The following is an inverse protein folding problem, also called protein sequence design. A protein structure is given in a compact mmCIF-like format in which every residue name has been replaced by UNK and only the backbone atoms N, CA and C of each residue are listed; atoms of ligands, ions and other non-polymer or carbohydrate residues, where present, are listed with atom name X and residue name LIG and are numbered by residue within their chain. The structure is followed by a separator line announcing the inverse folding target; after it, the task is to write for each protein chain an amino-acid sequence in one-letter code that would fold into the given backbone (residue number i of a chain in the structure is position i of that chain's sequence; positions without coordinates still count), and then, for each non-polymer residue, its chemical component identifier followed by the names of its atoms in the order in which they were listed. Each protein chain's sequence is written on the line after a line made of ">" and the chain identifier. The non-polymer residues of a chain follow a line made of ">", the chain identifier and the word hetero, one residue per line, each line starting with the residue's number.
data_IF_811355921156
#
_entry.id   IF_811355921156
#
_cell.length_a   1.000
_cell.length_b   1.000
_cell.length_c   1.000
_cell.angle_alpha   90.00
_cell.angle_beta   90.00
_cell.angle_gamma   90.00
#
_symmetry.space_group_name_H-M   'P 1'
#
loop_
_entity.id
_entity.type
_entity.pdbx_description
1 polymer ?
#
# COMPACT_ATOMS: atom_id res chain seq x y z
N UNK A 1 15.38 19.84 -22.69
CA UNK A 1 15.18 18.72 -21.80
C UNK A 1 15.45 19.59 -20.51
N UNK A 2 15.69 20.57 -19.89
CA UNK A 2 15.51 21.72 -18.76
C UNK A 2 14.31 22.33 -18.49
N UNK A 3 13.09 22.03 -19.05
CA UNK A 3 12.28 23.10 -18.57
C UNK A 3 10.69 22.27 -18.02
N UNK A 4 10.53 21.11 -18.35
CA UNK A 4 10.11 20.02 -17.15
C UNK A 4 10.60 19.60 -16.15
N UNK A 5 11.45 20.14 -15.65
CA UNK A 5 11.67 19.77 -13.80
C UNK A 5 11.59 20.78 -12.85
N UNK A 6 11.62 22.06 -13.81
CA UNK A 6 11.05 23.91 -12.95
C UNK A 6 9.50 23.89 -13.22
N UNK A 7 8.62 23.48 -13.77
CA UNK A 7 7.35 22.95 -13.50
C UNK A 7 7.17 22.09 -12.76
N UNK A 8 7.09 21.27 -13.17
CA UNK A 8 7.14 19.54 -11.86
C UNK A 8 7.24 20.42 -10.22
N UNK A 9 8.33 21.33 -10.26
CA UNK A 9 8.61 21.67 -8.86
C UNK A 9 8.05 22.52 -8.22
N UNK A 10 7.42 23.28 -9.47
CA UNK A 10 6.56 24.75 -9.14
C UNK A 10 5.03 24.32 -8.58
N UNK A 11 4.70 23.49 -9.64
CA UNK A 11 3.26 22.68 -9.37
C UNK A 11 3.42 21.85 -8.03
N UNK A 12 4.32 21.28 -7.84
CA UNK A 12 4.68 20.18 -6.48
C UNK A 12 4.38 21.07 -5.57
N UNK A 13 4.84 22.04 -5.19
CA UNK A 13 4.57 23.37 -4.16
C UNK A 13 3.94 24.05 -3.88
N UNK A 14 2.86 24.37 -5.23
CA UNK A 14 1.63 25.29 -4.88
C UNK A 14 0.35 24.06 -5.04
N UNK A 15 0.65 22.84 -5.18
CA UNK A 15 -0.32 21.82 -5.70
C UNK A 15 0.01 20.89 -4.18
N UNK A 16 1.30 20.63 -3.40
CA UNK A 16 0.63 20.57 -2.24
C UNK A 16 -0.15 21.14 -1.01
N UNK A 17 0.02 22.11 -1.06
CA UNK A 17 -0.61 23.01 -0.18
C UNK A 17 -1.73 22.97 -0.46
N UNK A 18 -2.71 23.40 -1.82
CA UNK A 18 -3.77 23.01 -2.29
C UNK A 18 -4.24 21.71 -2.14
N UNK A 19 -3.45 20.44 -2.16
CA UNK A 19 -4.22 18.97 -2.04
C UNK A 19 -4.37 19.12 -0.39
N UNK A 20 -3.03 19.53 0.12
CA UNK A 20 -3.09 19.39 2.03
C UNK A 20 -4.44 20.11 2.35
N UNK A 21 -4.21 21.45 1.58
CA UNK A 21 -5.46 22.15 2.61
C UNK A 21 -7.10 22.25 2.03
N UNK A 22 -7.34 20.81 0.88
CA UNK A 22 -8.51 20.04 0.27
C UNK A 22 -8.58 19.02 1.42
N UNK A 23 -8.04 18.23 1.90
CA UNK A 23 -7.96 17.01 2.81
C UNK A 23 -8.32 17.95 4.44
N UNK A 24 -8.28 18.86 4.10
CA UNK A 24 -8.24 20.04 5.94
C UNK A 24 -9.72 20.54 5.68
N UNK A 25 -10.19 20.59 4.30
CA UNK A 25 -11.48 21.00 4.01
C UNK A 25 -12.80 19.61 4.19
N UNK A 26 -12.65 18.68 4.67
CA UNK A 26 -13.20 17.72 5.14
C UNK A 26 -14.44 17.15 3.54
N UNK A 27 -13.97 17.62 2.79
CA UNK A 27 -14.42 16.83 1.29
C UNK A 27 -13.82 15.87 0.75
N UNK A 28 -14.40 14.77 0.47
CA UNK A 28 -13.86 13.52 -0.45
C UNK A 28 -13.42 13.89 -1.47
N UNK A 29 -12.02 13.36 -1.72
CA UNK A 29 -11.32 13.27 -3.11
C UNK A 29 -12.00 12.83 -4.08
N UNK A 30 -11.55 13.26 -5.22
CA UNK A 30 -12.15 13.04 -6.15
C UNK A 30 -10.87 12.03 -7.08
N UNK A 31 -11.22 10.87 -7.97
CA UNK A 31 -10.17 10.11 -8.09
C UNK A 31 -9.09 10.84 -9.07
N UNK A 32 -9.06 12.01 -9.80
CA UNK A 32 -7.87 12.37 -10.14
C UNK A 32 -6.86 13.35 -9.10
N UNK A 33 -7.90 14.05 -8.04
CA UNK A 33 -6.91 14.65 -7.09
C UNK A 33 -6.92 13.58 -6.38
N UNK A 34 -6.89 12.31 -6.08
CA UNK A 34 -6.18 11.08 -4.80
C UNK A 34 -5.27 10.36 -5.77
N UNK A 35 -5.09 10.44 -7.71
CA UNK A 35 -4.21 10.40 -8.43
C UNK A 35 -3.12 11.06 -8.08
N UNK A 36 -2.97 12.38 -7.77
CA UNK A 36 -2.50 13.35 -7.90
C UNK A 36 -1.65 13.24 -6.07
N UNK A 37 -2.22 12.91 -5.29
CA UNK A 37 -2.32 13.00 -3.85
C UNK A 37 -0.92 12.19 -4.41
N UNK A 38 -1.25 10.80 -4.53
CA UNK A 38 -0.22 9.48 -4.39
C UNK A 38 1.04 9.75 -5.30
N UNK A 39 0.81 10.45 -6.44
CA UNK A 39 1.99 10.89 -7.70
C UNK A 39 3.06 12.01 -6.56
N UNK A 40 2.43 13.01 -5.91
CA UNK A 40 3.06 13.63 -4.90
C UNK A 40 4.20 13.00 -4.10
N UNK A 41 3.23 12.31 -3.20
CA UNK A 41 3.48 11.02 -2.01
C UNK A 41 4.95 10.05 -2.57
N UNK A 42 4.55 9.84 -3.71
CA UNK A 42 5.95 9.54 -4.53
C UNK A 42 7.04 9.91 -4.76
N UNK A 43 6.51 10.99 -5.17
CA UNK A 43 7.86 11.82 -5.57
C UNK A 43 8.77 12.51 -4.30
N UNK A 44 7.52 12.71 -3.64
CA UNK A 44 9.00 13.24 -1.82
C UNK A 44 9.13 11.89 -1.88
N UNK A 45 8.53 10.51 -1.26
CA UNK A 45 9.39 9.46 -1.10
C UNK A 45 10.46 8.64 -2.02
N UNK A 46 10.93 9.37 -3.19
CA UNK A 46 12.08 9.32 -3.89
C UNK A 46 11.40 8.39 -5.25
N UNK A 47 10.10 8.44 -5.42
CA UNK A 47 9.77 7.99 -6.86
C UNK A 47 9.16 6.40 -6.71
N UNK A 48 8.50 5.94 -7.62
CA UNK A 48 8.58 4.40 -8.31
C UNK A 48 9.86 3.97 -8.87
N UNK A 49 10.37 2.74 -9.18
CA UNK A 49 11.18 2.46 -9.75
C UNK A 49 10.42 2.42 -10.79
N UNK A 50 11.69 2.70 -12.07
CA UNK A 50 10.97 2.89 -13.88
C UNK A 50 11.28 1.34 -14.42
N UNK A 51 11.05 0.13 -13.65
CA UNK A 51 10.48 -1.22 -14.40
C UNK A 51 9.80 -1.28 -15.13
N UNK A 52 9.57 -0.74 -16.55
CA UNK A 52 9.51 -1.53 -17.65
C UNK A 52 9.38 -2.84 -18.34
N UNK A 53 8.09 -3.51 -17.95
CA UNK A 53 8.17 -4.90 -18.19
C UNK A 53 7.80 -4.95 -19.89
N UNK A 54 8.91 -6.28 -20.35
CA UNK A 54 8.78 -6.18 -21.70
C UNK A 54 7.97 -7.55 -22.09
N UNK A 55 7.51 -8.34 -21.62
CA UNK A 55 6.92 -9.43 -21.41
C UNK A 55 6.00 -9.70 -20.69
N UNK A 56 5.07 -10.84 -21.13
CA UNK A 56 3.72 -11.15 -20.30
C UNK A 56 4.28 -11.58 -19.20
N UNK A 57 5.70 -12.63 -18.89
CA UNK A 57 6.09 -12.93 -17.76
C UNK A 57 6.80 -11.99 -17.29
N UNK A 58 7.37 -10.78 -17.55
CA UNK A 58 7.64 -9.81 -16.62
C UNK A 58 6.80 -8.88 -15.66
N UNK A 59 5.84 -8.99 -16.69
CA UNK A 59 4.17 -8.20 -16.02
C UNK A 59 3.59 -9.17 -14.92
N UNK A 60 3.55 -10.37 -14.97
CA UNK A 60 3.06 -11.27 -14.17
C UNK A 60 4.12 -11.76 -12.80
N UNK A 61 5.49 -11.23 -13.14
CA UNK A 61 6.72 -10.72 -11.84
C UNK A 61 6.23 -10.28 -11.21
N UNK A 62 6.30 -8.66 -11.95
CA UNK A 62 5.89 -7.44 -11.12
C UNK A 62 4.45 -7.20 -10.40
N UNK A 63 3.27 -8.27 -10.83
CA UNK A 63 2.39 -8.49 -9.98
C UNK A 63 2.51 -9.16 -9.15
N UNK A 64 3.47 -10.42 -8.71
CA UNK A 64 3.74 -11.24 -7.88
C UNK A 64 4.72 -10.25 -6.68
N UNK A 65 5.74 -9.20 -7.69
CA UNK A 65 6.43 -8.69 -6.19
C UNK A 65 6.41 -7.49 -6.06
N UNK A 66 4.77 -7.09 -6.44
CA UNK A 66 3.85 -6.06 -6.01
C UNK A 66 5.07 -4.93 -6.35
N UNK A 67 5.54 -5.02 -7.70
CA UNK A 67 6.23 -3.68 -7.97
C UNK A 67 4.68 -2.83 -8.78
N UNK A 68 4.86 -1.45 -7.41
CA UNK A 68 4.13 -0.71 -7.74
C UNK A 68 4.80 0.11 -8.93
N UNK A 69 5.57 0.23 -9.63
CA UNK A 69 6.12 1.15 -10.91
C UNK A 69 6.06 0.32 -12.35
N UNK A 70 5.83 -0.58 -12.23
CA UNK A 70 5.71 -1.54 -13.46
C UNK A 70 4.30 -1.57 -13.41
N UNK A 71 2.82 -1.38 -12.74
CA UNK A 71 1.89 -1.62 -12.81
C UNK A 71 1.52 -0.98 -14.36
N UNK A 72 1.20 -0.14 -14.10
CA UNK A 72 0.71 1.26 -15.79
C UNK A 72 1.15 0.57 -16.61
N UNK A 73 2.32 0.32 -16.60
CA UNK A 73 3.13 -0.63 -18.19
C UNK A 73 2.76 -1.89 -18.25
N UNK A 74 2.98 -3.14 -17.23
CA UNK A 74 1.55 -4.06 -17.30
C UNK A 74 0.49 -4.07 -17.69
N UNK A 75 -0.37 -2.70 -17.61
CA UNK A 75 -2.02 -2.88 -18.43
C UNK A 75 -1.40 -3.08 -19.53
N UNK A 76 -0.83 -1.64 -20.18
CA UNK A 76 -0.48 -1.58 -21.20
C UNK A 76 -0.03 -3.05 -22.24
N UNK A 77 1.06 -3.50 -21.42
CA UNK A 77 1.43 -4.39 -22.02
C UNK A 77 0.20 -5.98 -22.50
N UNK A 78 -0.65 -5.60 -21.26
CA UNK A 78 -1.92 -6.83 -20.83
C UNK A 78 -2.78 -6.56 -22.00
N UNK A 79 -2.99 -5.32 -22.48
CA UNK A 79 -3.94 -4.30 -23.50
C UNK A 79 -3.56 -4.81 -24.57
N UNK A 80 -2.40 -4.95 -24.81
CA UNK A 80 -1.48 -5.26 -26.23
C UNK A 80 -1.98 -6.78 -26.83
N UNK A 81 -1.85 -7.70 -25.84
CA UNK A 81 -1.93 -8.91 -25.81
C UNK A 81 -3.10 -8.96 -26.32
N UNK A 82 -4.49 -8.99 -25.76
CA UNK A 82 -5.80 -8.91 -26.16
C UNK A 82 -5.80 -10.34 -25.75
N UNK A 83 -6.96 -10.97 -25.89
CA UNK A 83 -7.88 -12.48 -25.72
C UNK A 83 -7.81 -12.40 -24.52
N UNK A 84 -8.51 -13.89 -24.06
CA UNK A 84 -8.32 -14.25 -22.41
C UNK A 84 -7.09 -14.24 -21.86
N UNK A 85 -5.84 -13.96 -22.34
CA UNK A 85 -4.71 -14.07 -21.51
C UNK A 85 -4.35 -12.59 -20.92
N UNK A 86 -4.60 -11.97 -22.09
CA UNK A 86 -4.17 -10.21 -21.89
C UNK A 86 -5.58 -9.58 -21.20
N UNK A 87 -6.76 -10.16 -21.28
CA UNK A 87 -7.92 -10.03 -20.16
C UNK A 87 -7.31 -10.05 -18.47
N UNK A 88 -7.21 -11.45 -18.56
CA UNK A 88 -6.71 -12.13 -17.14
C UNK A 88 -5.38 -11.50 -16.50
N UNK A 89 -4.53 -11.28 -17.30
CA UNK A 89 -3.42 -10.57 -16.75
C UNK A 89 -3.89 -9.55 -16.28
N UNK A 90 -5.02 -8.15 -17.13
CA UNK A 90 -4.97 -7.17 -16.49
C UNK A 90 -5.84 -7.06 -15.38
N UNK A 91 -6.68 -8.34 -15.02
CA UNK A 91 -7.21 -8.09 -13.78
C UNK A 91 -6.54 -8.47 -12.53
N UNK A 92 -5.16 -9.42 -12.93
CA UNK A 92 -4.61 -9.70 -11.65
C UNK A 92 -3.67 -8.50 -11.68
N UNK A 93 -3.33 -7.75 -12.70
CA UNK A 93 -2.74 -6.47 -12.42
C UNK A 93 -3.57 -5.51 -11.37
N UNK A 94 -4.70 -4.90 -12.22
CA UNK A 94 -5.76 -4.44 -11.24
C UNK A 94 -5.97 -4.77 -9.96
N UNK A 95 -6.13 -6.05 -9.56
CA UNK A 95 -6.10 -6.74 -8.34
C UNK A 95 -5.28 -6.79 -7.83
N UNK A 96 -4.31 -6.89 -7.52
CA UNK A 96 -2.48 -6.85 -6.82
C UNK A 96 -3.04 -5.53 -6.59
N UNK A 97 -2.80 -4.14 -7.24
CA UNK A 97 -2.84 -3.20 -7.22
C UNK A 97 -4.04 -2.30 -6.53
N UNK A 98 -4.94 -2.42 -6.59
CA UNK A 98 -5.95 -1.92 -5.69
C UNK A 98 -5.34 -2.42 -4.30
N UNK A 99 -4.95 -4.34 -4.22
CA UNK A 99 -4.96 -4.57 -2.95
C UNK A 99 -3.49 -3.80 -1.84
N UNK A 100 -2.53 -3.63 -2.39
CA UNK A 100 -1.59 -3.17 -2.44
C UNK A 100 -1.55 -1.99 -1.76
N UNK A 101 -2.27 -1.31 -2.80
CA UNK A 101 -2.62 0.49 -1.90
C UNK A 101 -3.44 0.41 -0.78
N UNK A 102 -4.55 -0.50 -0.81
CA UNK A 102 -5.49 -0.77 0.73
C UNK A 102 -4.51 -1.41 1.55
N UNK A 103 -3.61 -2.24 1.75
CA UNK A 103 -2.65 -2.21 2.18
C UNK A 103 -1.53 -1.85 2.72
N UNK A 104 -1.35 -0.25 2.08
CA UNK A 104 -0.19 0.31 2.38
C UNK A 104 -1.01 1.10 3.13
N UNK A 105 -2.31 1.50 2.70
CA UNK A 105 -3.56 2.03 3.43
C UNK A 105 -3.58 1.73 4.99
N UNK A 106 -3.91 0.52 4.93
CA UNK A 106 -3.66 -0.10 6.24
C UNK A 106 -2.40 0.05 7.34
N UNK A 107 -1.60 -0.57 6.79
CA UNK A 107 -0.38 0.12 7.60
C UNK A 107 0.25 1.68 8.07
N UNK A 108 -0.65 2.54 7.22
CA UNK A 108 -0.31 3.96 7.63
C UNK A 108 -1.31 4.36 8.62
N UNK A 109 -2.35 3.51 8.49
CA UNK A 109 -3.68 4.04 9.66
C UNK A 109 -3.44 3.42 11.00
N UNK A 110 -3.03 2.39 11.05
CA UNK A 110 -2.28 1.59 12.39
C UNK A 110 -1.56 2.34 12.99
N UNK A 111 -0.54 3.32 12.33
CA UNK A 111 0.29 4.40 12.89
C UNK A 111 -0.68 5.78 13.40
N UNK A 112 -1.65 6.07 13.04
CA UNK A 112 -2.19 7.46 13.77
C UNK A 112 -2.29 7.26 15.08
N UNK A 113 -3.31 6.32 15.94
CA UNK A 113 -2.96 6.36 17.20
C UNK A 113 -1.91 6.49 17.95
N UNK A 114 -0.78 5.96 17.98
CA UNK A 114 0.42 6.34 17.70
C UNK A 114 1.07 8.48 18.18
N UNK A 115 0.98 8.47 16.41
CA UNK A 115 1.13 9.50 16.50
C UNK A 115 0.14 10.67 17.03
N UNK A 116 -1.06 10.58 17.32
CA UNK A 116 -2.12 11.46 17.76
C UNK A 116 -1.65 11.42 19.84
N UNK A 117 -1.57 10.15 20.02
CA UNK A 117 -0.86 9.81 21.21
C UNK A 117 0.47 10.94 21.84
N UNK A 118 1.26 10.89 21.07
CA UNK A 118 2.42 11.52 21.23
C UNK A 118 2.20 13.35 20.52
N UNK A 119 1.34 13.82 19.62
CA UNK A 119 0.60 15.03 19.73
C UNK A 119 -0.28 15.21 21.01
N UNK A 120 -0.93 14.64 21.44
CA UNK A 120 -1.91 14.96 23.00
C UNK A 120 -1.09 15.36 24.05
N UNK A 121 0.08 14.44 24.00
CA UNK A 121 1.40 14.40 25.15
C UNK A 121 1.89 15.87 24.74
N UNK A 122 2.14 15.81 23.83
CA UNK A 122 3.44 17.25 23.75
C UNK A 122 2.53 18.99 23.51
N UNK A 123 1.41 18.76 23.32
CA UNK A 123 0.39 19.54 23.33
C UNK A 123 -0.05 20.17 25.02
N UNK A 124 -0.22 18.92 25.58
CA UNK A 124 -0.38 18.74 26.94
C UNK A 124 1.28 19.46 27.54
N UNK A 125 2.41 19.03 27.71
CA UNK A 125 3.37 19.79 28.15
C UNK A 125 3.71 21.23 27.85
N UNK A 126 3.19 21.76 26.57
CA UNK A 126 3.34 22.76 26.41
C UNK A 126 2.25 23.59 26.98
N UNK A 127 1.31 23.48 27.62
CA UNK A 127 0.13 24.06 28.60
C UNK A 127 0.54 23.92 30.36
N UNK A 128 1.93 23.08 30.64
CA UNK A 128 2.52 23.26 31.45
C UNK A 128 4.39 23.93 31.61
N UNK A 129 4.47 23.64 30.83
CA UNK A 129 6.03 24.56 30.31
C UNK A 129 6.43 24.96 29.30
N UNK A 130 7.31 25.81 28.72
CA UNK A 130 7.39 25.68 27.27
C UNK A 130 8.33 24.70 26.80
N UNK A 131 7.85 24.57 25.48
CA UNK A 131 8.15 22.97 25.01
C UNK A 131 10.46 23.03 24.63
N UNK A 132 10.86 22.16 24.84
CA UNK A 132 12.58 22.22 24.29
C UNK A 132 12.42 22.58 23.07
N UNK A 133 13.60 22.97 22.12
CA UNK A 133 13.67 23.16 20.70
C UNK A 133 13.51 21.38 20.16
N UNK A 134 13.91 20.81 20.61
CA UNK A 134 13.42 19.03 20.11
C UNK A 134 11.94 18.41 20.21
N UNK A 135 11.17 18.95 21.43
CA UNK A 135 10.06 18.74 21.23
C UNK A 135 9.03 19.71 20.53
N UNK A 136 9.87 20.88 20.34
CA UNK A 136 8.69 21.69 19.46
C UNK A 136 9.15 21.37 17.61
N UNK A 137 10.39 20.91 17.57
CA UNK A 137 10.68 20.16 16.07
C UNK A 137 9.15 18.87 16.27
N UNK A 138 9.84 18.01 17.15
CA UNK A 138 9.19 16.45 17.20
C UNK A 138 7.19 17.13 16.73
N UNK A 139 6.72 17.88 17.44
CA UNK A 139 5.46 18.12 17.68
C UNK A 139 5.32 18.32 16.22
N UNK A 140 5.73 19.60 15.48
CA UNK A 140 5.95 20.03 14.33
C UNK A 140 5.37 18.58 13.43
N UNK A 141 6.54 17.82 13.59
CA UNK A 141 6.87 16.67 12.57
C UNK A 141 5.96 15.55 12.74
N UNK A 142 5.18 15.61 14.29
CA UNK A 142 4.22 14.39 13.96
C UNK A 142 2.64 15.19 13.73
N UNK A 143 2.76 16.59 13.96
CA UNK A 143 1.47 17.39 13.18
C UNK A 143 1.50 17.07 11.57
N UNK A 144 2.64 17.26 10.95
CA UNK A 144 3.04 16.77 9.65
C UNK A 144 2.81 15.88 9.07
N UNK A 145 2.89 14.63 10.11
CA UNK A 145 3.31 13.33 9.74
C UNK A 145 1.24 13.00 9.74
N UNK A 146 1.12 13.28 10.82
CA UNK A 146 -0.35 13.35 10.77
C UNK A 146 -1.23 13.96 9.50
N UNK A 147 -1.35 14.81 9.30
CA UNK A 147 -1.75 15.73 8.28
C UNK A 147 -1.63 15.16 6.95
N UNK A 148 -0.13 14.67 6.19
CA UNK A 148 -0.02 13.77 5.16
C UNK A 148 -1.15 12.08 5.33
N UNK A 149 -0.84 11.46 6.31
CA UNK A 149 -1.21 10.64 6.61
C UNK A 149 -2.49 10.33 6.13
N UNK A 150 -3.45 11.08 6.66
CA UNK A 150 -4.71 11.15 6.51
C UNK A 150 -4.96 11.79 5.04
N UNK A 151 -4.72 12.88 3.95
CA UNK A 151 -4.65 12.88 3.02
C UNK A 151 -4.24 11.49 2.07
N UNK A 152 -3.36 10.79 2.36
CA UNK A 152 -2.36 9.72 1.42
C UNK A 152 -3.44 8.56 2.03
N UNK A 153 -4.50 8.24 3.09
CA UNK A 153 -4.65 7.16 3.58
C UNK A 153 -6.31 7.43 2.62
N UNK A 154 -6.73 8.40 2.45
CA UNK A 154 -7.65 8.63 1.39
C UNK A 154 -7.81 8.85 -0.02
N UNK A 155 -6.46 8.89 -0.16
CA UNK A 155 -6.17 8.99 -1.42
C UNK A 155 -5.77 7.23 -2.23
N UNK A 156 -5.52 6.41 -1.24
CA UNK A 156 -4.78 5.07 -1.20
C UNK A 156 -6.37 3.90 -1.00
N UNK A 157 -7.06 4.43 -0.44
CA UNK A 157 -8.62 3.87 -0.10
C UNK A 157 -8.99 4.34 -1.63
N UNK A 158 -9.17 5.54 -2.21
CA UNK A 158 -10.12 5.82 -3.77
C UNK A 158 -9.21 5.08 -4.89
N UNK A 159 -8.36 5.08 -4.99
CA UNK A 159 -7.29 4.45 -6.24
C UNK A 159 -7.30 2.93 -5.79
N UNK A 160 -6.78 2.49 -5.38
CA UNK A 160 -7.48 0.92 -4.45
C UNK A 160 -8.23 0.39 -5.10
N UNK A 161 -9.54 1.23 -4.09
CA UNK A 161 -10.87 0.63 -4.48
C UNK A 161 -11.45 0.74 -6.26
N UNK A 162 -10.87 1.93 -7.01
CA UNK A 162 -11.47 2.06 -8.20
C UNK A 162 -10.21 0.46 -9.24
N UNK A 163 -8.96 0.50 -8.60
CA UNK A 163 -8.84 -0.83 -9.32
C UNK A 163 -9.23 -1.61 -9.18
N UNK A 164 -9.48 -2.41 -7.83
CA UNK A 164 -10.77 -3.27 -7.58
C UNK A 164 -11.76 -3.50 -8.48
N UNK A 165 -12.64 -2.07 -8.48
CA UNK A 165 -13.84 -2.13 -9.64
C UNK A 165 -12.95 -2.48 -10.94
N UNK A 166 -12.12 -2.02 -11.40
CA UNK A 166 -11.64 -2.54 -13.12
C UNK A 166 -11.44 -4.08 -12.85
N UNK A 167 -10.80 -4.28 -11.90
CA UNK A 167 -10.73 -6.10 -11.89
C UNK A 167 -11.91 -6.92 -11.96
N UNK A 168 -13.00 -6.17 -10.82
CA UNK A 168 -14.21 -7.10 -11.41
C UNK A 168 -14.93 -6.72 -12.79
N UNK A 169 -14.97 -5.65 -12.79
CA UNK A 169 -15.59 -5.19 -14.34
C UNK A 169 -15.17 -6.16 -15.46
N UNK A 170 -13.68 -6.56 -15.83
CA UNK A 170 -13.10 -7.60 -16.58
C UNK A 170 -13.45 -9.03 -17.01
N UNK A 171 -14.31 -9.32 -15.52
CA UNK A 171 -15.08 -10.74 -15.35
C UNK A 171 -14.38 -11.87 -16.00
N UNK A 172 -13.22 -11.99 -15.74
CA UNK A 172 -12.35 -13.06 -15.88
C UNK A 172 -11.95 -13.92 -14.95
N UNK A 173 -13.15 -14.14 -14.27
CA UNK A 173 -13.22 -15.29 -13.28
C UNK A 173 -12.95 -16.83 -13.59
N UNK A 174 -13.49 -17.03 -14.50
CA UNK A 174 -13.51 -18.34 -15.18
C UNK A 174 -12.39 -18.83 -16.10
N UNK A 175 -11.20 -17.95 -16.02
CA UNK A 175 -9.98 -17.73 -16.93
C UNK A 175 -8.34 -17.92 -16.04
N UNK A 176 -8.32 -16.89 -15.31
CA UNK A 176 -7.68 -17.62 -14.08
C UNK A 176 -7.71 -17.43 -12.88
N UNK A 177 -7.77 -18.97 -12.22
CA UNK A 177 -7.55 -19.37 -10.92
C UNK A 177 -7.25 -17.98 -9.43
N UNK A 178 -5.97 -17.76 -9.88
CA UNK A 178 -5.68 -16.80 -9.02
C UNK A 178 -6.74 -15.18 -9.12
N UNK A 179 -7.27 -14.68 -10.45
CA UNK A 179 -8.27 -14.06 -10.13
C UNK A 179 -9.49 -14.25 -9.42
N UNK A 180 -10.18 -15.58 -10.03
CA UNK A 180 -11.32 -15.95 -9.50
C UNK A 180 -11.41 -15.97 -7.82
N UNK A 181 -10.20 -16.97 -7.01
CA UNK A 181 -9.66 -16.75 -6.01
C UNK A 181 -10.00 -15.17 -5.24
N UNK A 182 -8.86 -14.20 -5.17
CA UNK A 182 -8.99 -13.27 -5.19
C UNK A 182 -10.61 -12.16 -5.41
N UNK A 183 -11.11 -12.45 -6.44
CA UNK A 183 -12.42 -11.74 -6.77
C UNK A 183 -13.15 -12.47 -5.48
N UNK A 184 -13.53 -13.80 -5.43
CA UNK A 184 -14.24 -14.82 -4.44
C UNK A 184 -14.36 -14.28 -2.95
N UNK A 185 -13.25 -13.95 -2.52
CA UNK A 185 -12.79 -13.54 -0.91
C UNK A 185 -13.30 -11.85 -0.97
N UNK A 186 -13.33 -11.04 -2.10
CA UNK A 186 -13.28 -9.38 -1.73
C UNK A 186 -15.31 -9.70 -2.27
N UNK A 187 -16.03 -10.32 -2.60
CA UNK A 187 -17.14 -10.73 -2.05
C UNK A 187 -17.61 -11.10 -1.33
N UNK A 188 -16.57 -11.89 -0.51
CA UNK A 188 -17.41 -12.86 1.04
C UNK A 188 -17.83 -14.40 0.29
N UNK A 189 -17.61 -14.08 -0.58
CA UNK A 189 -18.08 -15.94 -1.83
C UNK A 189 -17.16 -16.96 -1.62
N UNK A 190 -17.63 -17.82 0.09
CA UNK A 190 -16.16 -18.61 0.39
C UNK A 190 -16.41 -20.04 -0.76
N UNK A 191 -17.44 -20.32 -0.75
CA UNK A 191 -17.40 -22.05 -1.84
C UNK A 191 -17.13 -21.29 -3.27
N UNK A 192 -17.08 -20.10 -4.09
CA UNK A 192 -16.50 -19.57 -4.96
C UNK A 192 -14.75 -19.90 -4.89
N UNK A 193 -14.54 -19.22 -3.69
CA UNK A 193 -13.25 -19.09 -3.32
C UNK A 193 -12.62 -20.38 -3.27
N UNK A 194 -12.78 -21.46 -2.67
CA UNK A 194 -12.68 -22.72 -1.95
C UNK A 194 -12.58 -23.03 -3.34
N UNK A 195 -13.09 -23.09 -4.33
CA UNK A 195 -13.45 -23.92 -5.66
C UNK A 195 -12.19 -23.40 -6.26
N UNK A 196 -12.08 -21.70 -6.31
CA UNK A 196 -10.62 -21.55 -7.15
C UNK A 196 -9.49 -21.99 -6.83
N UNK A 197 -9.40 -22.04 -5.46
CA UNK A 197 -8.42 -22.36 -4.84
C UNK A 197 -7.64 -23.83 -4.79
N UNK A 198 -8.65 -24.99 -5.09
CA UNK A 198 -8.44 -26.16 -5.65
C UNK A 198 -7.88 -26.30 -7.05
N UNK A 199 -7.92 -25.22 -7.65
CA UNK A 199 -7.38 -25.14 -9.11
C UNK A 199 -5.93 -24.48 -9.32
N UNK A 200 -5.56 -24.12 -7.79
CA UNK A 200 -4.38 -23.47 -7.77
C UNK A 200 -3.53 -24.64 -7.12
N UNK A 201 -1.89 -24.50 -7.44
CA UNK A 201 -1.26 -25.79 -6.74
C UNK A 201 -0.50 -25.19 -5.07
N UNK A 202 -1.19 -26.06 -4.66
CA UNK A 202 -1.08 -25.97 -3.29
C UNK A 202 0.54 -25.52 -2.54
N UNK A 203 1.23 -25.94 -3.35
CA UNK A 203 2.71 -25.02 -3.05
C UNK A 203 2.93 -24.05 -3.10
N UNK A 204 2.09 -23.71 -4.28
CA UNK A 204 2.54 -21.77 -4.78
C UNK A 204 2.38 -20.90 -3.91
N UNK A 205 3.60 -19.77 -4.09
CA UNK A 205 3.36 -18.36 -3.38
C UNK A 205 2.29 -18.20 -3.58
N UNK A 206 1.17 -17.84 -4.51
CA UNK A 206 0.00 -17.42 -4.94
C UNK A 206 -1.10 -17.81 -4.11
N UNK A 207 -0.94 -19.24 -4.15
CA UNK A 207 -2.24 -20.28 -3.09
C UNK A 207 -1.48 -19.77 -1.82
N UNK A 208 -0.31 -19.56 -1.53
CA UNK A 208 0.03 -19.04 0.19
C UNK A 208 -0.90 -18.22 0.59
N UNK A 209 -0.23 -16.82 -0.35
CA UNK A 209 -1.09 -15.45 -0.22
C UNK A 209 -2.48 -15.86 -0.31
N UNK A 210 -2.87 -16.24 -1.12
CA UNK A 210 -4.34 -16.44 -0.60
C UNK A 210 -5.09 -17.16 0.59
N UNK A 211 -4.64 -18.08 0.84
CA UNK A 211 -4.72 -18.71 2.24
C UNK A 211 -4.33 -17.72 3.52
N UNK A 212 -3.40 -16.92 3.38
CA UNK A 212 -3.48 -16.02 4.19
C UNK A 212 -4.02 -15.17 4.41
N UNK A 213 -4.62 -14.74 3.35
CA UNK A 213 -5.49 -13.50 3.32
C UNK A 213 -7.13 -13.81 4.23
N UNK A 214 -7.37 -15.47 3.46
CA UNK A 214 -8.43 -16.14 3.66
C UNK A 214 -8.42 -16.25 5.65
N UNK A 215 -7.42 -16.88 6.06
CA UNK A 215 -7.06 -17.15 7.08
C UNK A 215 -7.90 -15.21 8.00
N UNK A 216 -7.02 -14.35 7.35
CA UNK A 216 -7.28 -13.15 8.04
C UNK A 216 -9.30 -12.98 7.90
N UNK A 217 -9.17 -12.61 6.63
CA UNK A 217 -10.65 -12.33 6.23
C UNK A 217 -12.13 -12.90 6.79
N UNK A 218 -11.49 -14.36 6.74
CA UNK A 218 -12.82 -15.37 6.69
C UNK A 218 -12.96 -15.97 8.59
N UNK A 219 -11.96 -15.94 9.09
CA UNK A 219 -11.62 -16.60 10.33
C UNK A 219 -11.14 -15.65 11.47
N UNK A 220 -10.23 -14.47 10.87
CA UNK A 220 -9.88 -13.50 12.11
C UNK A 220 -8.67 -14.16 12.59
N UNK A 221 -8.02 -15.52 12.33
CA UNK A 221 -7.43 -16.05 12.15
C UNK A 221 -5.82 -15.44 12.28
N UNK A 222 -5.23 -14.68 13.36
CA UNK A 222 -4.18 -13.92 13.26
C UNK A 222 -2.84 -14.55 13.12
N UNK A 223 -3.15 -16.34 13.92
CA UNK A 223 -1.89 -16.57 14.08
C UNK A 223 -1.59 -17.47 12.60
N UNK A 224 -2.79 -17.96 12.43
CA UNK A 224 -2.59 -18.68 11.15
C UNK A 224 -1.78 -17.80 9.58
N UNK A 225 -2.58 -16.69 9.51
CA UNK A 225 -2.15 -15.65 8.50
C UNK A 225 -0.61 -15.26 8.59
N UNK A 226 -0.45 -14.75 9.81
CA UNK A 226 1.15 -14.46 10.10
C UNK A 226 2.22 -15.82 9.61
N UNK A 227 2.17 -16.98 10.43
CA UNK A 227 2.66 -17.84 9.94
C UNK A 227 2.95 -18.27 8.48
N UNK A 228 1.82 -17.72 7.59
CA UNK A 228 1.85 -17.99 6.25
C UNK A 228 2.39 -17.04 5.22
N UNK A 229 2.23 -15.77 5.79
CA UNK A 229 2.92 -14.79 5.56
C UNK A 229 4.42 -14.25 5.86
N UNK A 230 4.84 -15.07 7.14
CA UNK A 230 6.36 -15.45 7.22
C UNK A 230 6.65 -16.51 6.51
N UNK A 231 6.03 -17.32 5.35
CA UNK A 231 6.79 -18.52 4.84
C UNK A 231 7.01 -17.42 3.65
N UNK A 232 6.64 -16.60 3.19
CA UNK A 232 6.50 -15.68 1.70
C UNK A 232 7.62 -14.56 1.72
N UNK A 233 7.59 -14.23 3.01
CA UNK A 233 8.32 -12.47 3.00
C UNK A 233 9.29 -12.78 2.34
N UNK A 234 10.25 -14.09 3.04
CA UNK A 234 11.84 -13.74 2.03
C UNK A 234 11.89 -13.73 0.36
N UNK A 235 10.61 -13.91 -0.38
CA UNK A 235 10.63 -13.21 -1.68
C UNK A 235 9.37 -12.39 -2.44
N UNK A 236 8.98 -12.07 -1.18
CA UNK A 236 7.94 -10.71 -1.17
C UNK A 236 7.59 -10.10 -0.75
N UNK A 237 7.70 -8.74 -0.73
CA UNK A 237 8.02 -7.70 -0.38
C UNK A 237 6.18 -7.19 -0.07
N UNK A 238 5.50 -7.75 -0.54
CA UNK A 238 4.17 -8.25 -0.57
C UNK A 238 3.44 -8.43 1.09
N UNK A 239 4.01 -9.71 1.11
CA UNK A 239 4.14 -10.25 2.41
C UNK A 239 4.98 -9.99 3.68
N UNK A 240 5.91 -9.44 3.38
CA UNK A 240 6.63 -8.32 4.04
C UNK A 240 5.57 -7.05 4.70
N UNK A 241 5.22 -6.54 3.86
CA UNK A 241 4.53 -5.29 4.04
C UNK A 241 3.43 -5.96 5.03
N UNK A 242 2.38 -6.99 4.54
CA UNK A 242 0.99 -7.44 4.96
C UNK A 242 1.52 -7.97 6.80
N UNK A 243 2.91 -8.04 6.71
CA UNK A 243 3.58 -8.80 8.55
C UNK A 243 3.29 -7.27 9.44
N UNK A 244 4.22 -6.35 8.59
CA UNK A 244 3.64 -5.07 9.69
C UNK A 244 2.77 -4.62 9.81
N UNK A 245 1.73 -4.72 8.84
CA UNK A 245 0.25 -3.89 8.69
C UNK A 245 -0.31 -5.18 9.51
N UNK A 246 0.33 -6.22 10.43
CA UNK A 246 -0.15 -7.52 11.45
C UNK A 246 0.32 -6.63 13.17
N UNK A 247 1.50 -6.40 12.42
CA UNK A 247 2.08 -5.90 13.76
C UNK A 247 1.49 -4.43 14.95
N UNK A 248 1.07 -3.82 15.74
CA UNK A 248 0.78 -2.79 16.60
C UNK A 248 1.96 -1.78 16.01
N UNK A 249 1.76 -0.91 16.33
CA UNK A 249 3.04 0.77 16.24
C UNK A 249 4.11 0.35 17.25
N UNK A 250 5.31 0.33 17.01
CA UNK A 250 6.30 -0.09 18.03
C UNK A 250 7.70 -0.65 17.43
N UNK A 251 8.62 -1.26 18.22
CA UNK A 251 9.68 -1.94 18.24
C UNK A 251 9.59 -3.00 17.07
N UNK A 252 8.50 -3.95 17.16
CA UNK A 252 8.11 -4.85 16.14
C UNK A 252 7.81 -4.51 15.09
N UNK A 253 6.58 -3.37 14.69
CA UNK A 253 6.37 -2.88 13.56
C UNK A 253 7.72 -2.19 13.06
N UNK A 254 8.47 -1.63 13.31
CA UNK A 254 10.03 -1.08 13.30
C UNK A 254 10.55 -2.19 12.89
N UNK A 255 11.01 -3.34 13.46
CA UNK A 255 11.95 -4.36 12.89
C UNK A 255 11.46 -5.49 11.77
N UNK A 256 10.16 -5.34 11.96
CA UNK A 256 9.02 -5.91 10.41
C UNK A 256 9.63 -5.38 9.37
N UNK A 257 9.68 -4.09 9.08
CA UNK A 257 9.98 -3.08 8.00
C UNK A 257 11.29 -2.82 8.05
N UNK A 258 12.37 -3.25 8.70
CA UNK A 258 13.88 -2.99 8.60
C UNK A 258 14.02 -4.00 7.85
N UNK A 259 13.15 -5.29 8.37
CA UNK A 259 13.30 -6.60 7.97
C UNK A 259 13.07 -6.88 6.18
N UNK A 260 11.81 -5.91 5.90
CA UNK A 260 11.44 -6.02 4.46
C UNK A 260 12.58 -4.45 4.07
N UNK A 261 12.85 -3.95 4.34
CA UNK A 261 13.84 -2.68 3.64
C UNK A 261 15.61 -3.70 3.36
N UNK A 262 15.84 -4.45 4.15
CA UNK A 262 16.68 -5.21 3.50
C UNK A 262 16.24 -6.52 2.64
N UNK A 263 15.49 -7.18 2.89
CA UNK A 263 14.84 -7.74 1.92
C UNK A 263 14.68 -7.44 0.44
N UNK A 264 14.12 -6.23 0.29
CA UNK A 264 14.10 -5.63 -0.80
C UNK A 264 14.47 -3.82 -0.76
N UNK A 265 15.00 -3.33 -0.40
CA UNK A 265 16.03 -2.15 -0.98
C UNK A 265 15.57 -1.38 -1.77
N UNK A 266 14.98 -0.41 -1.47
CA UNK A 266 14.11 0.80 -2.17
C UNK A 266 12.58 0.44 -2.55
N UNK A 267 11.97 -0.52 -2.45
CA UNK A 267 11.20 -0.86 -2.91
C UNK A 267 10.10 -0.07 -2.27
N UNK A 268 9.22 0.45 -3.14
CA UNK A 268 8.03 1.64 -2.84
C UNK A 268 7.09 1.44 -1.56
N UNK A 269 6.76 0.19 -1.26
CA UNK A 269 6.05 0.21 0.01
C UNK A 269 6.73 -0.12 1.17
N UNK A 270 7.89 -0.22 1.11
CA UNK A 270 8.96 -0.02 2.35
C UNK A 270 9.31 1.80 2.92
N UNK A 271 9.39 2.50 1.03
CA UNK A 271 9.49 4.05 1.52
C UNK A 271 8.42 4.77 2.02
N UNK A 272 7.62 4.31 1.08
CA UNK A 272 5.91 4.78 1.71
C UNK A 272 6.11 4.76 3.61
N UNK A 273 6.22 3.55 4.18
CA UNK A 273 5.97 3.08 5.28
C UNK A 273 6.96 3.72 5.98
N UNK A 274 8.25 3.89 5.93
CA UNK A 274 9.32 4.09 6.68
C UNK A 274 9.71 5.06 7.59
N UNK A 275 9.22 5.79 7.25
CA UNK A 275 8.85 7.16 7.97
C UNK A 275 8.15 7.43 8.80
N UNK A 276 6.82 6.93 8.39
CA UNK A 276 5.63 7.01 8.99
C UNK A 276 5.86 5.77 10.95
N UNK A 277 6.80 4.65 10.35
CA UNK A 277 6.14 3.97 11.29
C UNK A 277 7.64 4.41 12.05
N UNK A 278 8.46 4.52 11.90
CA UNK A 278 9.92 4.98 12.67
C UNK A 278 9.23 6.46 13.65
N UNK A 279 8.87 7.32 13.21
CA UNK A 279 7.89 8.29 13.92
C UNK A 279 6.77 7.70 15.30
N UNK A 280 6.24 6.99 14.28
CA UNK A 280 5.01 6.50 15.13
C UNK A 280 5.93 5.68 16.43
N UNK A 281 6.61 4.71 15.87
CA UNK A 281 7.45 3.93 17.02
C UNK A 281 7.68 4.50 17.84
N UNK A 282 8.54 5.59 17.57
CA UNK A 282 9.46 6.83 19.12
C UNK A 282 8.76 7.42 19.57
N UNK A 283 7.37 7.35 19.30
CA UNK A 283 6.01 8.08 20.20
C UNK A 283 5.52 7.00 20.67
N UNK A 284 6.09 5.64 21.09
CA UNK A 284 5.14 4.84 22.16
C UNK A 284 6.47 4.27 23.11
N UNK A 285 7.74 4.86 22.99
CA UNK A 285 8.66 4.05 24.25
C UNK A 285 8.90 5.50 24.89
N UNK A 286 8.31 6.66 25.25
CA UNK A 286 8.39 7.47 26.04
C UNK A 286 7.27 7.70 26.86
#
# INVERSE_FOLDING_TARGET
>A
MRSFLVAAALVATCSSRKVTLRVSDGRALTLPEASDVLALYAGHRGGLPDHVPSTLQDAERAVAQSDLGAYPASLELAAKEGGLQGTALQARVHLGWGEDLLLARDVLARCVPALRQDQQRLTGLESVRPLTAEERQRLEDVDRELLAVAGVTDALTKVGESHLAQAVALQCEGTDPRVAAGLARLRGDWTAHDAAMAALDSGSPDATWERARAALARRGDLPEAKALLQTLAPGSPRAGAALVALEAPGPSAVAALEALAAQSPGHPLERWLHAVVVTAATAGQR
#
